data_IF_216655077632
#
_entry.id   IF_216655077632
#
_cell.length_a   1.000
_cell.length_b   1.000
_cell.length_c   1.000
_cell.angle_alpha   90.00
_cell.angle_beta   90.00
_cell.angle_gamma   90.00
#
_symmetry.space_group_name_H-M   'P 1'
#
loop_
_entity.id
_entity.type
_entity.pdbx_description
1 polymer ?
#
# COMPACT_ATOMS: atom_id res chain seq x y z
N UNK A 1 8.80 9.97 1.25
CA UNK A 1 6.97 10.71 1.88
C UNK A 1 6.20 9.86 2.72
N UNK A 2 6.47 8.50 2.89
CA UNK A 2 6.07 7.72 3.95
C UNK A 2 6.85 8.18 5.60
N UNK A 3 7.70 8.32 5.42
CA UNK A 3 7.94 8.68 7.07
C UNK A 3 8.15 10.14 7.16
N UNK A 4 7.57 11.19 6.31
CA UNK A 4 6.84 12.34 6.73
C UNK A 4 5.45 12.42 7.00
N UNK A 5 4.69 11.51 6.36
CA UNK A 5 3.29 11.08 6.97
C UNK A 5 3.23 10.36 7.49
N UNK A 6 4.59 9.47 8.14
CA UNK A 6 4.15 9.08 9.58
C UNK A 6 4.18 10.00 10.68
N UNK A 7 4.57 11.02 10.63
CA UNK A 7 4.71 12.00 11.92
C UNK A 7 3.54 13.03 12.05
N UNK A 8 2.66 12.73 10.57
CA UNK A 8 1.62 13.25 10.39
C UNK A 8 0.26 12.92 9.81
N UNK A 9 -0.66 12.31 10.40
CA UNK A 9 -1.81 10.98 10.04
C UNK A 9 -2.91 12.00 9.39
N UNK A 10 -2.90 13.61 10.25
CA UNK A 10 -4.27 14.25 9.81
C UNK A 10 -4.08 14.45 8.24
N UNK A 11 -2.68 15.06 8.21
CA UNK A 11 -2.42 15.43 6.44
C UNK A 11 -1.87 14.19 5.48
N UNK A 12 -1.72 13.25 5.99
CA UNK A 12 -2.04 12.31 5.07
C UNK A 12 -3.21 11.77 4.70
N UNK A 13 -4.06 11.70 5.55
CA UNK A 13 -5.68 11.33 5.48
C UNK A 13 -5.92 12.79 4.27
N UNK A 14 -5.78 14.23 4.59
CA UNK A 14 -6.31 15.10 3.72
C UNK A 14 -5.28 14.78 1.85
N UNK A 15 -4.07 14.39 2.45
CA UNK A 15 -3.32 14.05 1.24
C UNK A 15 -4.08 12.91 0.16
N UNK A 16 -4.10 12.21 0.95
CA UNK A 16 -4.76 10.81 0.30
C UNK A 16 -6.21 10.75 -0.01
N UNK A 17 -6.95 11.72 -0.06
CA UNK A 17 -8.15 12.32 0.06
C UNK A 17 -8.72 13.41 -1.45
N UNK A 18 -7.61 14.16 -1.74
CA UNK A 18 -8.00 15.28 -2.11
C UNK A 18 -6.54 15.45 -3.07
N UNK A 19 -5.41 14.43 -2.92
CA UNK A 19 -3.87 15.14 -3.22
C UNK A 19 -3.81 16.67 -2.78
N UNK A 20 -2.32 16.99 -3.26
CA UNK A 20 -2.15 18.32 -3.09
C UNK A 20 -2.52 19.39 -4.17
N UNK A 21 -2.34 20.68 -4.61
CA UNK A 21 -2.08 21.81 -5.91
C UNK A 21 -0.81 22.12 -5.42
N UNK A 22 0.14 21.57 -4.54
CA UNK A 22 1.29 22.48 -4.51
C UNK A 22 2.68 21.90 -5.01
N UNK A 23 3.47 22.84 -5.01
CA UNK A 23 5.10 22.37 -5.32
C UNK A 23 5.36 20.96 -5.36
N UNK A 24 5.03 20.59 -4.41
CA UNK A 24 5.65 19.56 -3.60
C UNK A 24 5.30 18.24 -4.24
N UNK A 25 3.49 18.63 -4.27
CA UNK A 25 2.78 17.12 -5.27
C UNK A 25 3.32 17.23 -6.94
N UNK A 26 3.59 18.58 -7.29
CA UNK A 26 4.34 18.63 -8.54
C UNK A 26 5.58 17.35 -8.44
N UNK A 27 6.54 17.86 -8.30
CA UNK A 27 7.82 17.30 -8.14
C UNK A 27 7.60 15.95 -7.88
N UNK A 28 6.50 15.24 -7.05
CA UNK A 28 6.31 13.93 -6.56
C UNK A 28 5.53 13.13 -8.20
N UNK A 29 4.51 13.85 -8.42
CA UNK A 29 3.91 14.06 -10.08
C UNK A 29 5.30 13.55 -10.88
N UNK A 30 5.44 14.79 -11.33
CA UNK A 30 6.47 14.47 -11.92
C UNK A 30 7.37 13.05 -12.29
N UNK A 31 8.12 12.81 -11.23
CA UNK A 31 8.80 11.94 -10.44
C UNK A 31 8.37 10.68 -11.35
N UNK A 32 7.24 10.43 -10.63
CA UNK A 32 6.06 9.23 -10.67
C UNK A 32 6.13 9.07 -12.21
N UNK A 33 5.72 10.09 -12.96
CA UNK A 33 5.11 9.93 -14.46
C UNK A 33 6.87 9.86 -14.98
N UNK A 34 7.65 10.48 -14.71
CA UNK A 34 9.01 10.31 -15.28
C UNK A 34 9.76 8.78 -15.45
N UNK A 35 9.23 8.00 -13.87
CA UNK A 35 10.13 6.69 -13.96
C UNK A 35 9.31 5.73 -14.68
N UNK A 36 7.85 6.14 -15.18
CA UNK A 36 7.20 5.23 -15.45
C UNK A 36 7.17 5.16 -16.94
N UNK A 37 7.35 6.18 -17.74
CA UNK A 37 7.86 6.83 -18.88
C UNK A 37 9.26 6.09 -19.21
N UNK A 38 10.51 5.93 -18.08
CA UNK A 38 11.61 5.35 -18.05
C UNK A 38 11.52 4.01 -18.25
N UNK A 39 10.24 3.28 -17.82
CA UNK A 39 10.65 1.97 -17.55
C UNK A 39 9.52 1.31 -19.06
N UNK A 40 9.52 2.31 -20.09
CA UNK A 40 9.15 1.81 -21.27
C UNK A 40 7.43 1.60 -21.26
N UNK A 41 6.86 1.78 -20.18
CA UNK A 41 5.24 2.04 -20.58
C UNK A 41 4.68 2.83 -21.52
N UNK A 42 3.88 2.53 -22.54
CA UNK A 42 2.83 3.52 -23.45
C UNK A 42 2.64 4.34 -22.97
N UNK A 43 2.62 5.66 -23.34
CA UNK A 43 2.14 6.94 -23.44
C UNK A 43 0.78 6.87 -22.51
N UNK A 44 0.21 6.12 -23.45
CA UNK A 44 -1.55 6.16 -22.81
C UNK A 44 -1.61 5.23 -21.99
N UNK A 45 -1.01 4.28 -21.60
CA UNK A 45 -1.61 3.80 -20.69
C UNK A 45 -0.85 4.56 -19.12
N UNK A 46 -0.04 5.25 -19.36
CA UNK A 46 0.84 6.13 -17.69
C UNK A 46 0.16 6.45 -17.12
N UNK A 47 -1.19 7.74 -17.30
CA UNK A 47 -2.04 8.10 -16.27
C UNK A 47 -2.67 7.07 -15.85
N UNK A 48 -2.92 5.75 -16.45
CA UNK A 48 -3.67 5.09 -15.59
C UNK A 48 -2.58 4.40 -14.63
N UNK A 49 -1.47 3.88 -14.78
CA UNK A 49 -0.58 3.02 -14.29
C UNK A 49 -0.33 4.49 -13.01
N UNK A 50 -0.04 5.50 -13.03
CA UNK A 50 0.02 6.65 -12.19
C UNK A 50 -0.78 6.62 -11.43
N UNK A 51 -2.60 6.91 -11.56
CA UNK A 51 -2.98 6.96 -10.60
C UNK A 51 -2.97 5.67 -9.79
N UNK A 52 -3.50 4.24 -10.15
CA UNK A 52 -3.23 2.90 -9.43
C UNK A 52 -2.01 3.51 -8.30
N UNK A 53 -0.93 3.99 -8.85
CA UNK A 53 0.00 3.25 -8.08
C UNK A 53 0.02 4.73 -6.63
N UNK A 54 -0.59 6.14 -7.28
CA UNK A 54 -0.69 6.98 -6.25
C UNK A 54 -2.25 6.56 -5.05
N UNK A 55 -2.88 6.10 -5.76
CA UNK A 55 -4.40 5.15 -4.59
C UNK A 55 -3.98 4.08 -3.51
N UNK A 56 -2.61 3.30 -4.27
CA UNK A 56 -1.97 2.70 -3.54
C UNK A 56 -0.99 3.26 -2.49
N UNK A 57 0.02 4.29 -2.81
CA UNK A 57 0.85 4.27 -2.03
C UNK A 57 -0.21 5.00 -0.98
N UNK A 58 -0.78 6.19 -1.06
CA UNK A 58 -2.05 6.65 -0.22
C UNK A 58 -2.80 6.01 0.24
N UNK A 59 -3.57 4.43 0.33
CA UNK A 59 -4.22 4.10 1.10
C UNK A 59 -2.92 3.51 2.16
N UNK A 60 -1.82 2.75 1.45
CA UNK A 60 -0.83 2.40 2.47
C UNK A 60 -0.36 3.01 3.23
N UNK A 61 -0.10 4.43 3.25
CA UNK A 61 0.53 5.50 4.00
C UNK A 61 -0.51 5.81 5.30
N UNK A 62 -1.86 6.01 4.74
CA UNK A 62 -3.00 6.61 5.70
C UNK A 62 -3.24 5.77 6.26
N UNK A 63 -3.53 3.96 6.01
CA UNK A 63 -3.78 3.04 6.96
C UNK A 63 -2.64 3.31 7.99
N UNK A 64 -1.17 3.06 7.32
CA UNK A 64 -0.10 2.60 8.90
C UNK A 64 -0.17 4.48 9.75
N UNK A 65 -0.47 5.50 9.09
CA UNK A 65 -0.02 6.94 9.65
C UNK A 65 -1.23 6.88 10.71
N UNK A 66 -2.51 6.59 10.32
CA UNK A 66 -3.90 6.12 11.47
C UNK A 66 -3.27 5.01 12.61
N UNK A 67 -2.59 4.09 12.47
CA UNK A 67 -2.17 3.15 13.64
C UNK A 67 -1.32 4.09 14.50
N UNK A 68 -0.23 5.15 13.89
CA UNK A 68 0.49 5.50 15.14
C UNK A 68 -0.38 7.06 16.22
N UNK A 69 -1.64 6.82 15.58
CA UNK A 69 -2.26 7.50 16.59
C UNK A 69 -3.15 7.00 17.28
N UNK A 70 -3.46 6.04 17.73
CA UNK A 70 -3.60 4.98 19.04
C UNK A 70 -3.35 5.48 20.47
N UNK A 71 -3.75 5.18 21.25
CA UNK A 71 -3.25 5.12 22.66
C UNK A 71 -3.24 3.68 22.78
N UNK A 72 -2.43 3.69 23.99
CA UNK A 72 -1.67 2.19 24.69
C UNK A 72 -3.69 1.07 24.92
N UNK A 73 -4.17 2.03 25.46
CA UNK A 73 -5.12 1.54 26.09
C UNK A 73 -6.29 0.95 24.46
N UNK A 74 -6.15 1.56 23.49
CA UNK A 74 -6.66 1.60 22.30
C UNK A 74 -6.39 0.53 21.68
N UNK A 75 -4.59 0.20 21.66
CA UNK A 75 -3.88 -0.37 21.03
C UNK A 75 -4.29 -2.16 21.75
N UNK A 76 -3.97 -2.31 23.23
CA UNK A 76 -4.80 -3.21 24.15
C UNK A 76 -6.08 -3.65 23.88
N UNK A 77 -7.13 -3.09 23.69
CA UNK A 77 -8.38 -3.48 23.53
C UNK A 77 -8.53 -3.78 22.23
N UNK A 78 -8.11 -3.38 21.08
CA UNK A 78 -7.70 -3.49 19.55
C UNK A 78 -7.24 -4.89 19.67
N UNK A 79 -6.18 -5.32 20.00
CA UNK A 79 -5.45 -6.80 20.45
C UNK A 79 -6.05 -7.96 20.59
N UNK A 80 -6.89 -7.41 21.85
CA UNK A 80 -8.08 -8.62 22.40
C UNK A 80 -8.64 -8.93 21.90
N UNK A 81 -9.68 -7.65 20.87
CA UNK A 81 -10.85 -8.14 19.73
C UNK A 81 -10.05 -9.09 18.78
N UNK A 82 -8.67 -8.61 18.32
CA UNK A 82 -8.16 -9.51 17.61
C UNK A 82 -7.99 -10.76 18.19
N UNK A 83 -7.72 -11.08 19.13
CA UNK A 83 -6.98 -12.37 19.21
C UNK A 83 -8.16 -13.15 19.44
N UNK A 84 -10.02 -12.44 20.31
CA UNK A 84 -11.29 -13.12 20.41
C UNK A 84 -11.69 -13.69 18.89
N UNK A 85 -11.24 -12.59 17.92
CA UNK A 85 -11.68 -12.99 17.00
C UNK A 85 -11.19 -14.39 15.47
N UNK A 86 -10.04 -14.23 16.44
CA UNK A 86 -9.08 -15.36 15.56
C UNK A 86 -9.01 -16.31 16.46
N UNK A 87 -8.84 -16.71 17.75
CA UNK A 87 -8.16 -17.54 18.88
C UNK A 87 -9.99 -18.35 18.87
N UNK A 88 -11.11 -18.00 18.93
CA UNK A 88 -12.12 -17.86 19.62
C UNK A 88 -13.59 -18.53 18.40
N UNK A 89 -13.00 -18.83 17.41
CA UNK A 89 -13.41 -19.29 16.39
C UNK A 89 -13.87 -20.63 16.45
N UNK A 90 -15.17 -20.83 15.93
CA UNK A 90 -15.81 -22.42 16.08
C UNK A 90 -15.17 -22.85 14.68
N UNK A 91 -14.57 -24.21 14.93
CA UNK A 91 -14.15 -24.85 14.27
C UNK A 91 -15.09 -25.44 12.71
N UNK A 92 -16.58 -26.08 13.50
CA UNK A 92 -17.12 -26.04 12.48
C UNK A 92 -17.77 -24.98 11.51
N UNK A 93 -17.96 -24.06 12.08
CA UNK A 93 -18.32 -23.01 11.30
C UNK A 93 -17.21 -22.16 10.54
N UNK A 94 -15.92 -22.08 11.14
CA UNK A 94 -14.77 -21.04 10.53
C UNK A 94 -13.31 -22.10 10.11
N UNK A 95 -13.82 -23.35 9.58
CA UNK A 95 -12.36 -24.18 9.32
C UNK A 95 -11.34 -23.21 9.19
N UNK A 96 -11.25 -22.77 8.21
CA UNK A 96 -9.90 -21.90 7.93
C UNK A 96 -9.46 -21.30 8.66
N UNK A 97 -9.96 -20.62 9.41
CA UNK A 97 -9.48 -19.44 10.27
C UNK A 97 -9.69 -20.54 11.52
N UNK A 98 -10.10 -21.15 12.34
CA UNK A 98 -8.92 -22.32 12.77
C UNK A 98 -8.00 -22.86 12.76
N UNK A 99 -7.82 -23.19 11.44
CA UNK A 99 -6.67 -23.82 11.11
C UNK A 99 -5.48 -22.87 10.94
N UNK A 100 -5.27 -21.74 10.66
CA UNK A 100 -4.42 -20.68 10.15
C UNK A 100 -4.28 -19.43 11.38
N UNK A 101 -5.39 -19.80 12.48
CA UNK A 101 -5.76 -18.41 13.55
C UNK A 101 -4.34 -18.43 14.45
N UNK A 102 -3.37 -19.35 14.52
CA UNK A 102 -1.80 -19.38 15.10
C UNK A 102 -0.71 -18.57 14.17
N UNK A 103 -1.06 -18.46 12.75
CA UNK A 103 0.08 -17.91 12.05
C UNK A 103 -0.76 -16.13 11.33
N UNK A 104 -2.00 -15.89 11.89
CA UNK A 104 -2.30 -15.06 11.46
C UNK A 104 -1.80 -13.58 12.26
N UNK A 105 -1.14 -12.89 11.99
CA UNK A 105 -0.95 -11.64 12.79
C UNK A 105 -1.75 -10.37 12.79
N UNK A 106 -1.37 -10.00 14.00
CA UNK A 106 -2.40 -8.71 13.98
C UNK A 106 -2.44 -7.26 12.51
N UNK A 107 -3.50 -6.49 12.38
CA UNK A 107 -2.93 -5.58 10.71
C UNK A 107 -2.39 -4.83 11.14
N UNK A 108 -1.88 -4.25 12.40
CA UNK A 108 -1.07 -3.57 13.10
C UNK A 108 0.47 -4.25 12.90
N UNK A 109 0.92 -5.07 12.97
CA UNK A 109 1.95 -5.97 13.06
C UNK A 109 2.67 -5.98 11.82
N UNK A 110 4.14 -5.28 11.62
CA UNK A 110 5.04 -5.76 10.52
C UNK A 110 4.54 -4.59 9.12
N UNK A 111 3.67 -3.71 9.54
CA UNK A 111 3.42 -2.51 8.20
C UNK A 111 4.50 -2.27 7.60
N UNK A 112 5.77 -2.15 7.75
CA UNK A 112 6.76 -2.02 7.33
C UNK A 112 7.06 -2.73 5.82
N UNK A 113 7.33 -3.89 6.66
CA UNK A 113 7.34 -4.78 5.45
C UNK A 113 6.30 -4.88 4.37
N UNK A 114 5.22 -5.32 4.92
CA UNK A 114 3.90 -5.05 4.50
C UNK A 114 3.71 -3.97 3.35
N UNK A 115 3.96 -2.77 3.79
CA UNK A 115 4.39 -1.74 2.70
C UNK A 115 5.17 -2.25 1.59
N UNK A 116 6.68 -2.46 1.64
CA UNK A 116 7.43 -2.85 1.01
C UNK A 116 7.11 -3.91 -0.22
N UNK A 117 6.73 -4.93 0.16
CA UNK A 117 6.25 -6.09 -0.15
C UNK A 117 5.07 -5.61 -1.01
N UNK A 118 3.94 -5.55 -0.88
CA UNK A 118 2.52 -5.08 -1.76
C UNK A 118 3.36 -3.69 -3.04
N UNK A 119 4.18 -3.19 -2.42
CA UNK A 119 4.32 -2.29 -3.36
C UNK A 119 5.19 -2.85 -4.67
N UNK A 120 6.32 -3.44 -4.24
CA UNK A 120 6.82 -4.66 -4.73
C UNK A 120 6.61 -5.43 -5.88
N UNK A 121 5.35 -6.32 -5.33
CA UNK A 121 4.30 -7.20 -6.05
C UNK A 121 3.64 -6.37 -7.09
N UNK A 122 3.14 -4.97 -6.84
CA UNK A 122 2.30 -3.91 -7.36
C UNK A 122 3.15 -3.72 -8.78
N UNK A 123 4.35 -3.60 -8.48
CA UNK A 123 5.48 -2.98 -9.81
C UNK A 123 5.72 -4.17 -10.58
N UNK A 124 6.33 -5.46 -9.83
CA UNK A 124 6.18 -6.45 -10.62
C UNK A 124 5.30 -6.84 -11.54
N UNK A 125 3.88 -6.81 -11.05
CA UNK A 125 3.19 -6.31 -11.78
C UNK A 125 2.82 -5.35 -13.13
N UNK A 126 3.26 -4.27 -13.22
CA UNK A 126 3.63 -3.80 -14.27
C UNK A 126 4.38 -4.00 -14.84
N UNK A 127 5.43 -4.18 -14.57
CA UNK A 127 6.67 -5.30 -15.17
C UNK A 127 6.49 -6.44 -16.16
N UNK A 128 5.56 -7.16 -15.97
CA UNK A 128 4.97 -8.13 -16.62
C UNK A 128 4.03 -8.39 -17.60
N UNK A 129 3.52 -6.69 -17.10
CA UNK A 129 2.13 -6.17 -18.12
C UNK A 129 3.49 -5.37 -19.21
N UNK A 130 4.46 -5.25 -19.23
CA UNK A 130 5.47 -4.75 -20.37
C UNK A 130 5.89 -5.57 -21.55
N UNK A 131 5.39 -7.15 -21.03
CA UNK A 131 6.21 -8.00 -21.94
C UNK A 131 7.13 -7.91 -22.18
N UNK A 132 8.03 -9.10 -23.23
CA UNK A 132 9.58 -9.50 -23.68
C UNK A 132 9.28 -8.38 -24.85
N UNK A 133 9.58 -6.98 -24.14
CA UNK A 133 9.88 -5.74 -25.85
C UNK A 133 10.21 -6.92 -26.94
N UNK A 134 9.29 -6.62 -27.77
CA UNK A 134 9.60 -6.75 -29.30
C UNK A 134 11.24 -6.10 -29.23
N UNK A 135 12.18 -7.11 -29.34
CA UNK A 135 13.73 -7.00 -30.29
C UNK A 135 13.53 -6.99 -31.44
N UNK A 136 12.63 -7.01 -32.10
CA UNK A 136 12.85 -6.71 -33.62
C UNK A 136 13.09 -5.59 -34.02
N UNK A 137 14.65 -5.59 -33.58
CA UNK A 137 15.95 -5.51 -34.45
C UNK A 137 15.47 -4.45 -35.91
N UNK A 138 15.42 -3.55 -36.44
CA UNK A 138 15.43 -3.08 -38.08
C UNK A 138 16.43 -2.40 -38.05
N UNK A 139 17.15 -3.08 -39.45
CA UNK A 139 18.50 -2.88 -39.52
C UNK A 139 18.70 -1.73 -40.71
#
# INVERSE_FOLDING_TARGET
MRDVFGTQPQLAAVWGRYGSGGLGSRLVMEEVLQALRAAGLPDEEIPVRYHRIVVLLTALITSEAGAGGLTPEENEQGMELFRVAVLGADPERFPALTHFARDIRPLGADRPAAFEEILADHLAHIESALGPADRSVHP
#
